data_IF_608272345308
#
_entry.id   IF_608272345308
#
_cell.length_a   1.000
_cell.length_b   1.000
_cell.length_c   1.000
_cell.angle_alpha   90.00
_cell.angle_beta   90.00
_cell.angle_gamma   90.00
#
_symmetry.space_group_name_H-M   'P 1'
#
loop_
_entity.id
_entity.type
_entity.pdbx_description
1 polymer ?
#
# COMPACT_ATOMS: atom_id res chain seq x y z
N UNK A 1 -7.02 -23.04 21.17
CA UNK A 1 -5.76 -23.42 20.67
C UNK A 1 -5.62 -23.21 19.49
N UNK A 2 -5.88 -22.18 18.69
CA UNK A 2 -5.18 -21.19 17.47
C UNK A 2 -4.92 -19.84 17.83
N UNK A 3 -5.65 -19.14 18.93
CA UNK A 3 -5.44 -18.03 19.24
C UNK A 3 -4.23 -17.93 20.32
N UNK A 4 -3.57 -18.90 20.74
CA UNK A 4 -2.49 -18.75 22.01
C UNK A 4 -1.21 -18.48 20.62
N UNK A 5 -1.61 -19.30 19.36
CA UNK A 5 -0.43 -19.29 18.89
C UNK A 5 0.34 -18.37 18.15
N UNK A 6 -1.01 -17.12 17.82
CA UNK A 6 -0.37 -16.10 17.08
C UNK A 6 0.18 -15.17 18.04
N UNK A 7 -0.28 -15.33 19.37
CA UNK A 7 0.20 -14.08 20.32
C UNK A 7 1.88 -14.70 20.64
N UNK A 8 2.11 -15.39 20.62
CA UNK A 8 3.62 -16.23 20.76
C UNK A 8 4.31 -15.85 19.41
N UNK A 9 3.81 -15.54 18.37
CA UNK A 9 5.03 -15.04 16.43
C UNK A 9 5.18 -13.39 16.98
N UNK A 10 4.13 -12.65 18.03
CA UNK A 10 3.91 -11.49 17.50
C UNK A 10 4.95 -11.11 18.87
N UNK A 11 5.25 -12.00 20.09
CA UNK A 11 5.96 -12.17 21.48
C UNK A 11 7.43 -11.98 20.80
N UNK A 12 8.03 -12.89 20.04
CA UNK A 12 8.99 -12.84 19.52
C UNK A 12 9.89 -11.53 19.03
N UNK A 13 10.87 -11.38 19.61
CA UNK A 13 11.28 -9.64 19.47
C UNK A 13 12.02 -9.01 18.48
N UNK A 14 12.37 -10.31 17.12
CA UNK A 14 12.40 -9.50 15.96
C UNK A 14 10.91 -9.45 15.30
N UNK A 15 10.07 -10.67 15.48
CA UNK A 15 8.52 -9.68 14.50
C UNK A 15 8.09 -8.45 15.42
N UNK A 16 8.70 -8.43 16.70
CA UNK A 16 7.91 -6.91 16.80
C UNK A 16 8.71 -5.89 16.75
N UNK A 17 9.79 -6.02 16.13
CA UNK A 17 11.05 -4.91 15.56
C UNK A 17 10.38 -5.14 13.92
N UNK A 18 10.60 -5.63 13.62
CA UNK A 18 9.88 -5.51 12.00
C UNK A 18 8.52 -5.16 11.87
N UNK A 19 7.24 -5.78 12.51
CA UNK A 19 5.88 -4.73 12.78
C UNK A 19 6.19 -3.29 12.81
N UNK A 20 6.87 -3.21 13.83
CA UNK A 20 7.25 -1.25 14.22
C UNK A 20 7.92 -0.81 13.19
N UNK A 21 8.98 -1.41 12.28
CA UNK A 21 9.78 -0.57 11.40
C UNK A 21 8.52 -0.84 10.23
N UNK A 22 7.87 -1.59 9.72
CA UNK A 22 6.70 -1.65 9.03
C UNK A 22 5.63 -0.41 9.16
N UNK A 23 5.29 -0.05 10.32
CA UNK A 23 4.35 0.84 10.87
C UNK A 23 4.80 2.36 10.58
N UNK A 24 6.28 2.58 10.83
CA UNK A 24 7.24 3.21 10.80
C UNK A 24 7.17 4.08 9.39
N UNK A 25 7.62 2.85 7.98
CA UNK A 25 7.71 2.92 6.80
C UNK A 25 6.32 3.73 6.33
N UNK A 26 5.04 3.18 6.73
CA UNK A 26 3.69 2.97 6.58
C UNK A 26 3.04 4.54 7.30
N UNK A 27 4.27 5.20 7.96
CA UNK A 27 3.79 6.35 8.51
C UNK A 27 4.53 7.34 7.55
N UNK A 28 5.56 7.06 7.02
CA UNK A 28 6.64 8.13 6.33
C UNK A 28 5.78 7.84 4.79
N UNK A 29 4.72 7.36 4.57
CA UNK A 29 4.15 6.99 2.67
C UNK A 29 4.02 8.48 2.62
N UNK A 30 3.09 9.48 3.48
CA UNK A 30 2.71 10.49 2.99
C UNK A 30 3.88 11.73 2.55
N UNK A 31 4.66 11.48 2.94
CA UNK A 31 6.37 12.13 3.01
C UNK A 31 6.43 12.01 1.64
N UNK A 32 6.28 10.54 0.90
CA UNK A 32 6.78 10.75 -0.49
C UNK A 32 5.53 10.85 -1.21
N UNK A 33 4.53 11.14 -1.12
CA UNK A 33 3.63 11.56 -1.53
C UNK A 33 3.65 13.36 -1.83
N UNK A 34 4.19 13.43 -0.44
CA UNK A 34 4.29 15.03 -0.47
C UNK A 34 5.35 15.64 -1.80
N UNK A 35 6.53 14.61 -1.38
CA UNK A 35 8.22 14.81 -2.31
C UNK A 35 7.95 14.87 -3.54
N UNK A 36 6.65 13.82 -4.18
CA UNK A 36 6.09 13.60 -5.64
C UNK A 36 5.83 15.29 -6.30
N UNK A 37 4.92 15.59 -5.48
CA UNK A 37 4.57 17.40 -5.88
C UNK A 37 5.74 18.10 -5.59
N UNK A 38 6.59 17.76 -4.56
CA UNK A 38 7.63 19.22 -4.48
C UNK A 38 8.92 18.71 -6.35
N UNK A 39 8.62 17.86 -6.40
CA UNK A 39 9.65 17.55 -7.71
C UNK A 39 9.23 18.21 -8.89
N UNK A 40 7.70 18.13 -8.51
CA UNK A 40 6.90 18.27 -10.05
C UNK A 40 6.71 16.95 -10.70
N UNK A 41 6.82 15.73 -10.15
CA UNK A 41 6.68 14.29 -10.77
C UNK A 41 5.83 14.55 -11.72
N UNK A 42 6.06 13.94 -12.77
CA UNK A 42 4.21 13.24 -13.31
C UNK A 42 5.02 12.11 -14.11
N UNK A 43 3.59 11.28 -14.30
CA UNK A 43 4.15 9.65 -14.42
C UNK A 43 4.48 9.82 -16.33
N UNK A 44 5.73 9.42 -16.52
CA UNK A 44 6.00 9.34 -18.05
C UNK A 44 5.29 9.01 -19.12
N UNK A 45 4.24 7.95 -18.59
CA UNK A 45 2.99 7.55 -19.67
C UNK A 45 1.92 8.98 -19.74
N UNK A 46 1.96 9.62 -18.79
CA UNK A 46 0.85 10.38 -18.93
C UNK A 46 1.50 11.23 -19.61
N UNK A 47 2.87 11.45 -19.76
CA UNK A 47 3.34 12.56 -20.46
C UNK A 47 3.43 12.18 -22.15
N UNK A 48 3.48 10.94 -22.45
CA UNK A 48 3.12 9.89 -23.64
C UNK A 48 2.13 9.76 -24.23
N UNK A 49 1.14 10.22 -23.07
CA UNK A 49 -0.05 9.87 -23.63
C UNK A 49 -1.02 10.92 -24.19
N UNK A 50 -0.48 11.98 -23.14
CA UNK A 50 -0.80 13.79 -23.58
C UNK A 50 -0.23 14.47 -25.23
N UNK A 51 1.18 13.85 -25.00
CA UNK A 51 1.88 14.26 -26.41
C UNK A 51 1.18 13.80 -27.83
N UNK A 52 0.83 12.36 -27.73
CA UNK A 52 0.46 11.54 -28.58
C UNK A 52 -1.45 11.65 -28.51
N UNK A 53 -1.99 12.49 -27.97
CA UNK A 53 -3.46 12.76 -27.73
C UNK A 53 -4.28 11.43 -27.56
N UNK A 54 -3.20 10.43 -26.41
CA UNK A 54 -4.17 9.08 -26.37
C UNK A 54 -4.46 9.43 -25.20
N UNK A 55 -4.58 10.34 -24.53
CA UNK A 55 -5.02 10.61 -22.89
C UNK A 55 -7.05 11.28 -22.85
N UNK A 56 -7.42 11.41 -24.51
CA UNK A 56 -8.46 11.13 -24.82
C UNK A 56 -9.13 9.96 -24.75
N UNK A 57 -8.51 8.92 -25.24
CA UNK A 57 -8.90 7.77 -24.63
C UNK A 57 -8.38 6.70 -23.88
N UNK A 58 -8.46 7.58 -23.09
CA UNK A 58 -8.07 6.30 -21.45
C UNK A 58 -9.52 5.82 -21.15
N UNK A 59 -9.67 4.71 -21.27
CA UNK A 59 -10.78 4.11 -20.15
C UNK A 59 -9.50 3.31 -19.19
N UNK A 60 -10.54 3.65 -17.90
CA UNK A 60 -10.25 3.18 -17.29
C UNK A 60 -10.65 1.60 -17.29
N UNK A 61 -9.24 0.40 -17.52
CA UNK A 61 -9.80 -1.11 -17.61
C UNK A 61 -9.61 -1.24 -16.09
N UNK A 62 -9.53 -0.49 -15.20
CA UNK A 62 -9.87 -1.54 -13.91
C UNK A 62 -10.45 -0.03 -13.02
N UNK A 63 -11.86 -0.37 -12.87
CA UNK A 63 -12.48 0.20 -11.88
C UNK A 63 -12.49 -0.40 -10.72
N UNK A 64 -11.21 -0.92 -9.86
CA UNK A 64 -11.29 -1.82 -9.12
C UNK A 64 -11.68 -0.74 -7.52
N UNK A 65 -11.33 -1.26 -6.38
CA UNK A 65 -11.92 -1.00 -5.23
C UNK A 65 -10.75 0.88 -4.60
N UNK A 66 -9.26 0.19 -5.44
CA UNK A 66 -8.74 1.93 -5.57
C UNK A 66 -8.05 1.91 -6.61
N UNK A 67 -8.90 2.73 -7.65
CA UNK A 67 -8.55 3.29 -9.21
C UNK A 67 -6.98 3.88 -8.70
N UNK A 68 -6.20 3.66 -9.71
CA UNK A 68 -5.02 4.19 -9.77
C UNK A 68 -4.38 4.33 -8.41
N UNK A 69 -4.64 3.73 -7.45
CA UNK A 69 -4.20 3.22 -6.20
C UNK A 69 -4.62 4.47 -4.99
N UNK A 70 -5.61 5.28 -5.16
CA UNK A 70 -6.15 6.88 -4.89
C UNK A 70 -7.52 5.79 -4.47
N UNK A 71 -7.95 6.64 -3.25
CA UNK A 71 -9.43 6.70 -2.96
C UNK A 71 -10.01 7.71 -2.67
N UNK A 72 -11.19 7.49 -3.70
CA UNK A 72 -12.46 8.79 -4.04
C UNK A 72 -12.68 9.05 -2.83
N UNK A 73 -12.71 10.94 -2.58
CA UNK A 73 -13.13 11.46 -1.31
C UNK A 73 -12.15 11.77 -0.53
N UNK A 74 -10.54 11.65 -0.70
CA UNK A 74 -9.59 11.67 -0.14
C UNK A 74 -8.49 12.44 -0.45
N UNK A 75 -8.06 13.45 0.25
CA UNK A 75 -6.54 13.62 -0.45
C UNK A 75 -5.55 12.89 -0.74
N UNK A 76 -4.30 13.33 -1.28
CA UNK A 76 -3.26 12.49 -1.89
C UNK A 76 -3.17 11.61 -0.27
N UNK A 77 -2.19 12.48 0.99
CA UNK A 77 -1.39 12.25 2.39
C UNK A 77 -2.57 11.12 2.54
N UNK A 78 -3.46 11.31 2.74
CA UNK A 78 -4.62 10.58 3.53
C UNK A 78 -4.62 9.19 3.18
N UNK A 79 -5.11 9.42 1.54
CA UNK A 79 -4.98 8.69 0.85
C UNK A 79 -3.92 7.26 0.49
N UNK A 80 -2.93 8.27 0.54
CA UNK A 80 -1.58 7.45 0.56
C UNK A 80 -1.61 6.76 1.89
N UNK A 81 -1.18 7.10 2.63
CA UNK A 81 -1.52 6.57 4.19
C UNK A 81 -2.61 5.52 4.51
N UNK A 82 -3.36 5.78 4.03
CA UNK A 82 -4.55 3.97 4.11
C UNK A 82 -4.23 3.29 3.41
N UNK A 83 -3.74 3.57 1.88
CA UNK A 83 -3.69 2.29 1.06
C UNK A 83 -2.01 2.16 1.51
N UNK A 84 -1.09 2.79 2.10
CA UNK A 84 0.00 1.95 2.97
C UNK A 84 -0.02 0.62 3.89
N UNK A 85 -1.26 1.42 4.69
CA UNK A 85 -1.83 0.17 5.88
C UNK A 85 -2.38 -0.86 4.97
N UNK A 86 -3.27 -0.55 4.38
CA UNK A 86 -4.21 -1.89 3.76
C UNK A 86 -3.37 -2.72 3.10
N UNK A 87 -2.43 -2.39 2.30
CA UNK A 87 -1.18 -2.75 1.63
C UNK A 87 -0.56 -3.65 2.70
N UNK A 88 0.16 -2.75 3.57
CA UNK A 88 0.83 -3.83 4.15
C UNK A 88 0.18 -4.67 5.52
N UNK A 89 -0.85 -4.41 6.02
CA UNK A 89 -1.70 -5.08 6.44
C UNK A 89 -2.24 -6.81 5.76
N UNK A 90 -2.69 -6.59 4.44
CA UNK A 90 -3.04 -7.32 3.72
C UNK A 90 -2.32 -8.48 3.37
N UNK A 91 -0.64 -7.96 2.85
CA UNK A 91 0.24 -8.51 2.71
C UNK A 91 1.02 -10.04 4.28
N UNK A 92 0.39 -8.89 5.83
CA UNK A 92 1.45 -9.43 6.67
C UNK A 92 -0.28 -10.83 6.97
N UNK A 93 -1.46 -10.32 7.05
CA UNK A 93 -2.51 -11.24 7.33
C UNK A 93 -2.01 -13.07 6.04
N UNK A 94 -2.30 -12.28 4.51
CA UNK A 94 -2.10 -13.50 3.48
C UNK A 94 -0.69 -13.80 3.92
N UNK A 95 0.55 -13.85 4.37
CA UNK A 95 1.82 -14.42 5.05
C UNK A 95 1.52 -15.41 5.37
N UNK A 96 1.22 -14.42 6.83
CA UNK A 96 0.76 -15.31 8.07
C UNK A 96 -0.32 -16.37 7.80
N UNK A 97 -1.27 -16.18 7.77
CA UNK A 97 -2.38 -17.06 6.96
C UNK A 97 -1.95 -18.43 6.30
N UNK A 98 -1.36 -18.43 5.29
CA UNK A 98 -0.56 -19.10 4.30
C UNK A 98 0.66 -19.63 4.91
N UNK A 99 1.60 -18.82 6.03
CA UNK A 99 2.62 -19.99 6.77
C UNK A 99 2.29 -20.46 7.76
N UNK A 100 0.64 -20.40 8.40
CA UNK A 100 -0.18 -21.02 9.58
C UNK A 100 -0.89 -22.15 8.98
N UNK A 101 -1.06 -22.20 7.59
CA UNK A 101 -1.63 -23.63 7.01
C UNK A 101 -0.83 -23.93 6.30
N UNK A 102 0.52 -23.97 6.07
CA UNK A 102 1.73 -24.85 6.02
C UNK A 102 1.98 -25.64 7.16
N UNK A 103 2.06 -25.13 8.53
CA UNK A 103 2.30 -25.61 9.76
C UNK A 103 1.65 -26.88 10.44
N UNK A 104 0.15 -27.24 9.62
CA UNK A 104 -0.23 -27.97 9.70
C UNK A 104 -0.14 -29.44 8.30
#
# INVERSE_FOLDING_TARGET
MSSERTVGFVQQQWARRSVVALTILAACAPVFAWATEQTGYTEPLDIAAELTGASAYASPLFDGVVPGYSIPGLDAYTGTLIVALLGTGLTLIVTVGIGSILEE
#
